data_IF_431090714714
#
_entry.id   IF_431090714714
#
_cell.length_a   1.000
_cell.length_b   1.000
_cell.length_c   1.000
_cell.angle_alpha   90.00
_cell.angle_beta   90.00
_cell.angle_gamma   90.00
#
_symmetry.space_group_name_H-M   'P 1'
#
loop_
_entity.id
_entity.type
_entity.pdbx_description
1 polymer ?
#
# COMPACT_ATOMS: atom_id res chain seq x y z
N UNK A 1 -15.82 -23.92 9.14
CA UNK A 1 -14.59 -23.65 8.67
C UNK A 1 -14.40 -22.12 9.48
N UNK A 2 -12.95 -22.49 9.82
CA UNK A 2 -12.50 -21.74 11.23
C UNK A 2 -12.35 -19.81 10.10
N UNK A 3 -12.83 -19.21 10.93
CA UNK A 3 -12.68 -17.74 10.09
C UNK A 3 -11.22 -17.09 10.22
N UNK A 4 -10.82 -17.20 8.98
CA UNK A 4 -9.48 -16.53 8.85
C UNK A 4 -9.43 -14.95 9.06
N UNK A 5 -8.42 -14.98 10.09
CA UNK A 5 -8.25 -13.49 10.34
C UNK A 5 -7.36 -12.71 9.68
N UNK A 6 -7.35 -11.56 9.45
CA UNK A 6 -5.88 -10.10 8.80
C UNK A 6 -5.33 -9.77 9.92
N UNK A 7 -3.87 -10.15 9.98
CA UNK A 7 -3.12 -9.62 10.61
C UNK A 7 -2.12 -8.54 9.67
N UNK A 8 -2.04 -7.42 10.85
CA UNK A 8 -1.18 -6.20 10.64
C UNK A 8 0.06 -6.27 11.62
N UNK A 9 1.60 -6.61 10.69
CA UNK A 9 2.66 -6.60 11.84
C UNK A 9 3.55 -5.21 10.85
N UNK A 10 4.22 -4.77 12.02
CA UNK A 10 5.41 -4.10 11.56
C UNK A 10 6.51 -5.18 11.01
N UNK A 11 7.35 -4.35 10.32
CA UNK A 11 8.32 -5.12 9.53
C UNK A 11 9.48 -5.03 10.38
N UNK A 12 9.95 -6.21 10.94
CA UNK A 12 11.52 -5.79 11.39
C UNK A 12 12.24 -5.98 11.07
N UNK A 13 13.76 -5.23 11.36
CA UNK A 13 14.70 -5.28 10.44
C UNK A 13 15.33 -5.99 9.56
N UNK A 14 15.22 -7.44 10.48
CA UNK A 14 16.16 -8.84 10.31
C UNK A 14 15.09 -9.54 9.01
N UNK A 15 13.49 -9.03 8.85
CA UNK A 15 13.00 -9.49 7.60
C UNK A 15 13.00 -8.71 6.71
N UNK A 16 13.78 -7.34 6.20
CA UNK A 16 13.89 -6.21 5.81
C UNK A 16 13.76 -7.27 3.85
N UNK A 17 15.02 -8.06 3.95
CA UNK A 17 15.43 -8.55 2.77
C UNK A 17 13.94 -9.70 1.87
N UNK A 18 13.76 -10.78 3.33
CA UNK A 18 12.92 -11.47 3.09
C UNK A 18 11.50 -10.59 2.10
N UNK A 19 11.18 -9.73 3.49
CA UNK A 19 9.82 -9.47 2.94
C UNK A 19 10.16 -8.12 1.47
N UNK A 20 10.96 -7.77 1.18
CA UNK A 20 11.42 -6.94 0.04
C UNK A 20 11.14 -7.90 -1.29
N UNK A 21 12.00 -9.58 -1.59
CA UNK A 21 11.70 -10.42 -2.40
C UNK A 21 10.28 -11.17 -2.53
N UNK A 22 9.69 -11.40 -1.12
CA UNK A 22 8.67 -11.78 -0.76
C UNK A 22 7.68 -10.91 -2.31
N UNK A 23 7.45 -9.63 -1.78
CA UNK A 23 6.22 -9.06 -2.47
C UNK A 23 7.01 -8.78 -3.61
N UNK A 24 8.77 -8.31 -4.18
CA UNK A 24 8.46 -8.04 -5.64
C UNK A 24 8.02 -9.24 -6.78
N UNK A 25 8.15 -10.71 -6.03
CA UNK A 25 7.92 -12.19 -6.49
C UNK A 25 6.42 -12.03 -6.54
N UNK A 26 5.82 -11.81 -5.70
CA UNK A 26 4.35 -11.96 -5.52
C UNK A 26 3.12 -10.41 -5.71
N UNK A 27 3.92 -9.58 -6.74
CA UNK A 27 3.41 -8.57 -6.77
C UNK A 27 1.59 -8.38 -7.52
N UNK A 28 1.07 -7.85 -6.89
CA UNK A 28 -0.57 -7.81 -7.66
C UNK A 28 -0.20 -6.64 -9.36
N UNK A 29 -0.42 -7.32 -10.35
CA UNK A 29 -0.12 -7.35 -12.10
C UNK A 29 -0.69 -5.82 -12.08
N UNK A 30 -1.64 -4.74 -11.37
CA UNK A 30 -1.89 -3.44 -11.40
C UNK A 30 -0.89 -2.96 -10.89
N UNK A 31 -0.17 -2.67 -9.48
CA UNK A 31 1.20 -2.12 -8.99
C UNK A 31 2.06 -2.36 -9.57
N UNK A 32 2.48 -3.53 -10.53
CA UNK A 32 3.18 -3.54 -11.17
C UNK A 32 3.31 -3.01 -12.28
N UNK A 33 2.24 -2.63 -13.04
CA UNK A 33 1.79 -2.06 -13.73
C UNK A 33 2.37 -0.21 -13.45
N UNK A 34 1.93 -0.01 -12.27
CA UNK A 34 2.09 1.12 -11.65
C UNK A 34 3.65 1.65 -11.81
N UNK A 35 4.13 0.35 -11.31
CA UNK A 35 5.30 0.91 -11.03
C UNK A 35 6.18 0.68 -12.35
N UNK A 36 5.96 -0.05 -13.58
CA UNK A 36 6.50 0.15 -14.64
C UNK A 36 6.03 1.92 -15.18
N UNK A 37 5.03 2.36 -15.04
CA UNK A 37 4.31 3.39 -15.44
C UNK A 37 4.73 4.74 -14.68
N UNK A 38 5.59 4.44 -13.28
CA UNK A 38 6.71 5.69 -13.12
C UNK A 38 8.14 5.12 -13.27
N UNK A 39 8.61 4.25 -14.86
CA UNK A 39 9.60 4.80 -15.13
C UNK A 39 10.61 3.09 -14.40
N UNK A 40 9.85 2.53 -13.61
CA UNK A 40 10.39 1.32 -13.43
C UNK A 40 10.12 -0.16 -14.12
N UNK A 41 10.52 -0.50 -15.20
CA UNK A 41 10.60 -0.94 -16.59
C UNK A 41 10.73 -2.84 -15.90
N UNK A 42 11.71 -3.28 -14.63
CA UNK A 42 11.72 -4.55 -14.74
C UNK A 42 11.58 -5.30 -13.29
N UNK A 43 11.49 -6.51 -13.12
CA UNK A 43 11.20 -6.99 -11.61
C UNK A 43 12.61 -6.20 -10.54
N UNK A 44 13.26 -6.03 -11.20
CA UNK A 44 14.89 -5.43 -10.45
C UNK A 44 14.25 -4.37 -10.08
N UNK A 45 13.53 -3.67 -10.90
CA UNK A 45 12.79 -2.24 -10.46
C UNK A 45 12.10 -2.00 -9.37
N UNK A 46 11.17 -3.56 -9.33
CA UNK A 46 10.37 -3.44 -8.47
C UNK A 46 11.01 -3.64 -7.24
N UNK A 47 11.89 -4.66 -6.80
CA UNK A 47 12.82 -4.62 -6.08
C UNK A 47 13.26 -3.63 -5.49
N UNK A 48 14.44 -2.93 -6.65
CA UNK A 48 14.54 -1.65 -5.61
C UNK A 48 13.86 -0.47 -4.69
N UNK A 49 12.72 -0.70 -5.52
CA UNK A 49 11.39 0.44 -5.31
C UNK A 49 11.16 -0.02 -3.54
N UNK A 50 11.29 -1.44 -3.22
CA UNK A 50 10.58 -2.14 -2.34
C UNK A 50 11.66 -1.76 -1.17
N UNK A 51 13.06 -1.99 -1.63
CA UNK A 51 14.06 -2.23 -0.56
C UNK A 51 14.13 -0.33 -0.12
N UNK A 52 14.04 0.15 -1.08
CA UNK A 52 14.25 1.85 -0.59
C UNK A 52 12.47 2.23 0.37
N UNK A 53 12.11 1.47 0.51
CA UNK A 53 10.79 1.25 1.23
C UNK A 53 10.61 0.63 2.51
N UNK A 54 10.96 -0.43 2.21
CA UNK A 54 10.73 -1.85 3.29
C UNK A 54 12.08 -1.33 4.20
N UNK A 55 11.73 -1.80 5.42
CA UNK A 55 12.92 -1.41 6.58
C UNK A 55 13.13 0.10 7.08
N UNK A 56 12.18 1.20 6.65
CA UNK A 56 11.93 1.88 7.29
C UNK A 56 10.79 1.94 8.80
N UNK A 57 11.03 2.77 9.63
CA UNK A 57 10.52 2.38 10.91
C UNK A 57 9.10 2.25 10.53
N UNK A 58 8.60 2.92 9.87
CA UNK A 58 6.91 2.88 9.87
C UNK A 58 6.48 1.78 8.48
N UNK A 59 7.25 0.88 8.64
CA UNK A 59 6.83 -0.12 7.51
C UNK A 59 5.80 -1.50 8.30
N UNK A 60 4.68 -1.58 7.36
CA UNK A 60 3.58 -2.55 7.65
C UNK A 60 3.41 -3.54 6.87
N UNK A 61 3.14 -4.99 7.37
CA UNK A 61 2.47 -5.97 7.13
C UNK A 61 1.32 -6.36 7.07
N UNK A 62 0.32 -7.26 5.94
CA UNK A 62 -0.88 -7.47 6.13
C UNK A 62 -0.88 -8.76 5.75
N UNK A 63 -1.54 -9.54 6.21
CA UNK A 63 -1.33 -10.89 5.84
C UNK A 63 -2.95 -11.93 6.50
N UNK A 64 -3.27 -13.21 5.74
CA UNK A 64 -4.00 -13.76 6.34
C UNK A 64 -3.54 -15.11 6.27
N UNK A 65 -4.14 -15.87 7.42
CA UNK A 65 -3.36 -17.28 7.29
C UNK A 65 -4.16 -18.36 6.75
N UNK A 66 -3.72 -19.25 6.15
CA UNK A 66 -4.20 -20.41 5.32
C UNK A 66 -4.87 -21.46 6.49
N UNK A 67 -5.59 -22.45 5.98
CA UNK A 67 -5.97 -23.48 7.25
C UNK A 67 -4.55 -23.90 7.45
N UNK A 68 -3.50 -24.50 7.03
CA UNK A 68 -2.39 -25.04 7.62
C UNK A 68 -1.71 -23.92 8.77
N UNK A 69 -2.60 -22.99 9.15
CA UNK A 69 -1.91 -21.66 9.57
C UNK A 69 -0.62 -20.57 9.30
N UNK A 70 -0.17 -21.04 8.04
CA UNK A 70 0.47 -20.58 7.20
C UNK A 70 0.33 -19.03 6.97
N UNK A 71 1.33 -17.77 7.01
CA UNK A 71 0.59 -16.45 6.36
C UNK A 71 0.67 -16.12 5.23
N UNK A 72 -0.17 -15.94 4.83
CA UNK A 72 0.13 -15.10 3.01
C UNK A 72 -0.22 -14.07 3.08
N UNK A 73 0.91 -13.17 2.38
CA UNK A 73 0.71 -11.90 2.64
C UNK A 73 0.25 -11.29 1.40
N UNK A 74 -0.54 -10.14 2.13
CA UNK A 74 -1.67 -9.69 1.12
C UNK A 74 -1.28 -7.97 0.83
N UNK A 75 -0.53 -7.44 1.44
CA UNK A 75 0.13 -6.22 1.30
C UNK A 75 1.05 -5.56 2.35
N UNK A 76 2.12 -4.86 1.75
CA UNK A 76 3.14 -4.17 2.85
C UNK A 76 2.73 -2.76 1.99
N UNK A 77 3.17 -2.03 3.41
CA UNK A 77 3.00 -0.34 2.58
C UNK A 77 3.64 0.51 4.02
N UNK A 78 3.95 1.84 4.31
CA UNK A 78 4.63 2.45 5.22
C UNK A 78 4.56 3.99 4.56
N UNK A 79 5.04 4.66 6.05
CA UNK A 79 5.10 6.33 5.33
C UNK A 79 5.97 6.50 6.04
N UNK A 80 6.47 8.00 5.60
CA UNK A 80 7.73 8.69 6.18
C UNK A 80 7.19 10.21 6.47
N UNK A 81 6.81 10.61 7.89
CA UNK A 81 6.75 11.58 8.36
C UNK A 81 7.21 12.80 7.74
N UNK A 82 8.80 12.49 7.83
CA UNK A 82 9.57 13.94 7.72
C UNK A 82 9.35 14.20 6.30
N UNK A 83 9.59 13.41 4.91
CA UNK A 83 8.95 13.25 3.63
C UNK A 83 7.73 14.01 3.41
N UNK A 84 6.70 13.40 4.11
CA UNK A 84 5.41 13.38 4.05
C UNK A 84 4.54 12.11 2.98
N UNK A 85 5.04 11.48 3.10
CA UNK A 85 4.98 10.12 2.00
C UNK A 85 4.57 9.15 3.08
N UNK A 86 3.67 8.94 1.94
CA UNK A 86 2.65 6.99 2.03
C UNK A 86 2.62 6.17 0.99
N UNK A 87 2.99 4.87 1.33
CA UNK A 87 3.00 4.39 0.33
C UNK A 87 2.05 2.46 0.47
N UNK A 88 1.83 1.77 -0.67
CA UNK A 88 1.56 0.63 0.12
C UNK A 88 1.33 -0.20 -1.69
N UNK A 89 2.17 -1.54 -1.35
CA UNK A 89 1.72 -2.71 -2.67
C UNK A 89 0.74 -3.83 -1.97
N UNK A 90 0.24 -4.22 -3.08
CA UNK A 90 -0.63 -5.47 -2.96
C UNK A 90 0.02 -6.65 -3.61
N UNK A 91 -0.37 -7.74 -3.18
CA UNK A 91 -0.05 -9.14 -3.86
C UNK A 91 -0.84 -9.71 -4.19
N UNK A 92 -0.96 -10.67 -5.63
CA UNK A 92 -2.10 -11.35 -6.09
C UNK A 92 -2.73 -12.00 -5.86
N UNK A 93 -2.76 -11.89 -4.28
CA UNK A 93 -3.40 -12.94 -3.26
C UNK A 93 -4.64 -12.62 -3.08
N UNK A 94 -4.79 -10.81 -2.63
CA UNK A 94 -5.47 -10.19 -2.32
C UNK A 94 -6.85 -10.37 -3.39
N UNK A 95 -6.78 -11.48 -4.78
CA UNK A 95 -7.82 -11.54 -5.63
C UNK A 95 -8.61 -12.63 -5.23
N UNK A 96 -7.81 -14.18 -4.15
CA UNK A 96 -8.03 -15.00 -4.08
C UNK A 96 -8.59 -14.90 -2.48
N UNK A 97 -9.09 -13.41 -1.96
CA UNK A 97 -9.97 -12.98 -0.80
C UNK A 97 -11.27 -13.25 -1.18
N UNK A 98 -12.04 -14.28 -0.16
CA UNK A 98 -13.77 -13.54 0.14
C UNK A 98 -14.19 -12.40 -0.03
N UNK A 99 -15.71 -12.43 -0.36
CA UNK A 99 -16.09 -10.69 -0.12
C UNK A 99 -15.65 -10.13 1.50
N UNK A 100 -16.11 -10.92 2.32
CA UNK A 100 -15.88 -10.89 3.81
C UNK A 100 -14.80 -10.22 3.84
N UNK A 101 -13.89 -11.46 3.52
CA UNK A 101 -12.61 -11.23 3.80
C UNK A 101 -11.65 -9.68 3.11
N UNK A 102 -11.74 -9.41 1.91
CA UNK A 102 -11.92 -8.08 1.22
C UNK A 102 -12.60 -7.10 2.43
N UNK A 103 -13.99 -6.80 2.73
CA UNK A 103 -13.97 -5.75 3.78
C UNK A 103 -13.11 -6.20 5.29
N UNK A 104 -12.95 -7.17 5.50
CA UNK A 104 -11.91 -6.95 7.34
C UNK A 104 -10.88 -6.30 6.41
N UNK A 105 -10.05 -6.97 5.16
CA UNK A 105 -8.75 -6.58 5.23
C UNK A 105 -8.70 -4.93 4.98
N UNK A 106 -9.69 -4.44 4.03
CA UNK A 106 -9.65 -2.83 4.15
C UNK A 106 -10.49 -2.23 5.32
N UNK A 107 -10.93 -2.82 6.34
CA UNK A 107 -11.41 -2.72 7.94
C UNK A 107 -9.81 -2.30 8.34
N UNK A 108 -8.87 -3.39 8.38
CA UNK A 108 -7.12 -3.36 8.88
C UNK A 108 -6.37 -2.38 8.58
N UNK A 109 -6.46 -1.83 7.13
CA UNK A 109 -5.73 -1.23 6.46
C UNK A 109 -6.83 0.23 6.67
N UNK A 110 -7.47 0.46 6.93
CA UNK A 110 -8.14 1.46 7.67
C UNK A 110 -7.40 2.42 8.64
N UNK A 111 -7.47 1.45 10.24
CA UNK A 111 -7.16 1.09 11.31
C UNK A 111 -5.75 1.70 11.09
N UNK A 112 -4.72 1.08 10.38
CA UNK A 112 -3.59 1.79 10.03
C UNK A 112 -3.34 3.06 10.06
N UNK A 113 -4.23 3.26 8.92
CA UNK A 113 -4.40 4.75 8.16
C UNK A 113 -4.79 5.57 9.72
N UNK A 114 -5.59 5.53 10.42
CA UNK A 114 -6.60 6.59 11.52
C UNK A 114 -5.29 6.43 12.44
N UNK A 115 -4.33 5.20 12.85
CA UNK A 115 -3.10 4.97 13.66
C UNK A 115 -2.00 6.32 12.94
N UNK A 116 -1.59 6.23 12.02
CA UNK A 116 -0.62 6.98 11.46
C UNK A 116 -1.41 8.64 11.39
N UNK A 117 -2.75 9.01 11.30
CA UNK A 117 -3.11 10.63 10.84
C UNK A 117 -3.19 11.03 12.58
N UNK A 118 -3.36 9.72 13.59
CA UNK A 118 -3.32 10.24 14.80
C UNK A 118 -2.07 10.70 15.70
N UNK A 119 -1.04 10.24 14.69
CA UNK A 119 0.27 10.02 15.49
C UNK A 119 1.05 11.13 15.05
N UNK A 120 0.67 11.66 13.46
CA UNK A 120 0.88 12.75 13.06
C UNK A 120 -0.11 13.55 12.43
N UNK A 121 -0.28 14.65 13.54
CA UNK A 121 -1.84 14.63 12.96
C UNK A 121 -1.37 16.61 12.15
N UNK A 122 -0.41 16.82 12.16
CA UNK A 122 0.02 17.86 11.50
C UNK A 122 0.59 17.25 10.04
N UNK A 123 0.69 16.75 9.77
CA UNK A 123 1.25 15.79 8.39
C UNK A 123 0.22 15.31 7.50
N UNK A 124 0.34 16.42 6.33
CA UNK A 124 -0.23 15.91 5.45
C UNK A 124 0.98 14.47 4.37
N UNK A 125 0.01 12.83 4.22
CA UNK A 125 0.80 12.16 3.37
C UNK A 125 0.26 11.93 2.27
N UNK A 126 1.21 12.05 1.28
CA UNK A 126 0.66 12.66 -0.05
C UNK A 126 1.49 11.22 -0.68
N UNK A 127 0.89 10.89 -1.79
CA UNK A 127 1.29 9.94 -2.94
C UNK A 127 0.51 10.18 -4.60
N UNK A 128 0.88 9.46 -5.47
CA UNK A 128 0.13 9.36 -6.68
C UNK A 128 -0.16 8.13 -6.68
N UNK A 129 -1.31 7.71 -7.79
CA UNK A 129 -1.58 6.68 -7.97
C UNK A 129 -2.54 6.76 -9.76
N UNK A 130 -2.21 5.68 -10.68
CA UNK A 130 -2.09 5.23 -11.86
C UNK A 130 -3.58 5.39 -11.96
N UNK A 131 -3.78 6.20 -13.16
CA UNK A 131 -5.21 6.54 -13.97
C UNK A 131 -5.75 5.01 -14.18
N UNK A 132 -5.08 4.15 -14.50
CA UNK A 132 -4.99 2.86 -14.87
C UNK A 132 -5.37 1.86 -13.55
N UNK A 133 -4.94 2.03 -12.54
CA UNK A 133 -4.93 1.30 -11.33
C UNK A 133 -6.21 1.15 -10.66
N UNK A 134 -7.58 1.46 -11.44
CA UNK A 134 -9.31 1.75 -10.54
C UNK A 134 -8.79 0.74 -9.27
N UNK A 135 -8.42 -0.20 -8.80
CA UNK A 135 -8.71 -0.77 -7.55
C UNK A 135 -8.19 -0.05 -6.75
N UNK A 136 -6.73 0.22 -6.82
CA UNK A 136 -6.15 0.89 -5.83
C UNK A 136 -6.66 2.12 -5.53
N UNK A 137 -7.38 2.94 -6.92
CA UNK A 137 -7.89 4.24 -6.51
C UNK A 137 -9.39 4.25 -5.80
N UNK A 138 -9.76 3.17 -5.85
CA UNK A 138 -11.26 2.70 -4.93
C UNK A 138 -10.76 2.52 -3.83
N UNK A 139 -9.78 1.73 -3.67
CA UNK A 139 -9.47 1.52 -1.90
C UNK A 139 -8.59 2.19 -1.32
N UNK A 140 -7.96 3.64 -1.77
CA UNK A 140 -7.08 4.74 -1.67
C UNK A 140 -8.65 6.06 -0.75
N UNK A 141 -9.45 5.67 -1.88
CA UNK A 141 -10.83 6.87 -1.28
C UNK A 141 -12.00 5.90 0.08
N UNK A 142 -11.92 4.38 -0.05
CA UNK A 142 -12.20 3.80 0.98
C UNK A 142 -11.50 4.22 2.06
N UNK A 143 -10.35 4.46 2.27
CA UNK A 143 -9.33 4.73 3.42
C UNK A 143 -9.62 5.96 3.55
N UNK A 144 -9.85 7.14 3.02
CA UNK A 144 -10.06 8.33 3.63
C UNK A 144 -9.29 9.06 2.48
N UNK A 145 -8.36 8.77 1.70
CA UNK A 145 -7.91 9.53 0.67
C UNK A 145 -8.31 10.65 0.03
N UNK A 146 -7.81 11.94 -0.34
CA UNK A 146 -8.77 12.86 -0.72
C UNK A 146 -7.87 13.54 -2.15
N UNK A 147 -8.00 14.36 -2.75
CA UNK A 147 -7.35 14.64 -3.98
C UNK A 147 -8.12 14.16 -5.06
N UNK A 148 -7.10 13.51 -6.09
CA UNK A 148 -7.89 12.90 -7.51
C UNK A 148 -8.51 14.00 -8.21
N UNK A 149 -8.38 15.41 -8.21
CA UNK A 149 -9.12 16.31 -9.19
C UNK A 149 -7.94 16.89 -10.00
N UNK A 150 -7.07 16.71 -10.13
CA UNK A 150 -5.54 17.05 -11.12
C UNK A 150 -4.91 15.65 -11.73
N UNK A 151 -5.29 16.02 -12.98
CA UNK A 151 -4.20 14.28 -13.49
C UNK A 151 -2.65 15.15 -14.27
N UNK A 152 -1.48 14.57 -13.74
CA UNK A 152 -0.22 14.51 -14.54
C UNK A 152 0.28 13.98 -15.29
N UNK A 153 1.08 14.23 -16.43
CA UNK A 153 1.74 13.04 -17.12
C UNK A 153 3.09 12.82 -16.56
N UNK A 154 3.23 11.66 -16.34
CA UNK A 154 4.74 11.13 -16.28
C UNK A 154 5.72 11.51 -18.04
N UNK A 155 6.78 12.23 -17.88
CA UNK A 155 7.35 12.56 -19.13
C UNK A 155 7.89 11.45 -19.59
N UNK A 156 7.95 10.50 -18.92
CA UNK A 156 9.07 9.28 -19.23
C UNK A 156 8.25 8.34 -19.90
N UNK A 157 7.06 8.25 -19.32
CA UNK A 157 6.06 6.92 -19.69
C UNK A 157 4.66 7.40 -20.52
N UNK A 158 4.51 8.64 -20.97
CA UNK A 158 3.00 9.15 -21.12
C UNK A 158 2.12 8.67 -20.06
N UNK A 159 2.02 7.77 -19.07
CA UNK A 159 1.00 7.53 -17.86
C UNK A 159 0.65 8.64 -17.49
N UNK A 160 -0.37 8.80 -17.23
CA UNK A 160 -1.28 9.52 -16.27
C UNK A 160 -1.35 8.88 -15.12
N UNK A 161 -1.27 9.68 -13.77
CA UNK A 161 -1.46 9.93 -12.54
C UNK A 161 -2.45 10.94 -11.80
N UNK A 162 -3.16 10.64 -11.07
CA UNK A 162 -3.41 11.15 -9.75
C UNK A 162 -2.94 11.46 -8.48
N UNK A 163 -2.45 12.46 -8.22
CA UNK A 163 -2.39 13.07 -7.00
C UNK A 163 -3.25 12.85 -5.78
N UNK A 164 -3.15 12.08 -3.87
CA UNK A 164 -3.60 11.70 -3.04
C UNK A 164 -3.39 11.97 -2.29
N UNK A 165 -3.94 12.59 -0.87
CA UNK A 165 -3.25 12.54 0.31
C UNK A 165 -4.49 12.28 1.36
N UNK A 166 -3.63 12.16 2.54
CA UNK A 166 -4.20 11.83 3.47
C UNK A 166 -3.75 12.63 4.34
N UNK A 167 -5.08 13.31 5.21
CA UNK A 167 -5.23 14.68 6.85
C UNK A 167 -5.84 14.22 7.69
N UNK A 168 -5.13 14.46 8.92
CA UNK A 168 -6.25 14.47 9.85
C UNK A 168 -7.43 15.52 9.99
N UNK A 169 -8.95 15.05 9.67
CA UNK A 169 -9.62 16.00 9.40
C UNK A 169 -10.17 16.77 10.74
N UNK A 170 -9.55 16.77 11.79
CA UNK A 170 -10.29 17.38 13.13
C UNK A 170 -9.57 18.58 13.08
N UNK A 171 -9.14 19.16 11.92
CA UNK A 171 -8.32 20.67 12.04
C UNK A 171 -9.71 21.60 11.22
N UNK A 172 -10.34 20.87 10.29
CA UNK A 172 -11.87 21.26 9.95
C UNK A 172 -12.66 21.53 10.53
N UNK A 173 -12.31 22.58 11.69
CA UNK A 173 -14.14 23.05 12.54
C UNK A 173 -13.07 24.68 13.03
#
# INVERSE_FOLDING_TARGET
MTERTIKIRKVHEDYVEQFTRYFADHIHDNDRKELQAMGRFNDEAAYDALSNGVGREYCFTASIDTEKGEPVWLAIGGWCPIAGTVWFITTKYVDTLTRTERVRFGLALKGVMQGMLKEWPDVAFKNVVSMSNRSHIKLIKALGGKGFNTLYENTKSGSMFYPFYFINNTKEK
#
